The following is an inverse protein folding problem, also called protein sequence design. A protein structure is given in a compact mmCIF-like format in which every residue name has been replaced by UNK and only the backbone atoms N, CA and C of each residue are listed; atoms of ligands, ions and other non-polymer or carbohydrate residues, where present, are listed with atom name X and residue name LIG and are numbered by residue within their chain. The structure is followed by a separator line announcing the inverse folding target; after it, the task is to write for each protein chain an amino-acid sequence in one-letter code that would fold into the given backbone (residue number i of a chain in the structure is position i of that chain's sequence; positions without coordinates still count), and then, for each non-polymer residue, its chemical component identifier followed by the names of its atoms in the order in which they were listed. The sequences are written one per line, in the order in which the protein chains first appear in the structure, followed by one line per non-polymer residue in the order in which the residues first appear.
data_IF_301608116594
#
_entry.id   IF_301608116594
#
_cell.length_a   1.000
_cell.length_b   1.000
_cell.length_c   1.000
_cell.angle_alpha   90.00
_cell.angle_beta   90.00
_cell.angle_gamma   90.00
#
_symmetry.space_group_name_H-M   'P 1'
#
loop_
_entity.id
_entity.type
_entity.pdbx_description
1 polymer ?
#
# COMPACT_ATOMS: atom_id res chain seq x y z
N UNK A 1 20.75 -3.86 0.46
CA UNK A 1 20.28 -4.90 -0.57
C UNK A 1 21.26 -4.07 -1.40
N UNK A 2 22.09 -4.30 -2.74
CA UNK A 2 22.66 -3.90 -4.13
C UNK A 2 21.30 -3.78 -4.28
N UNK A 3 21.54 -2.49 -5.40
CA UNK A 3 20.79 -2.58 -6.64
C UNK A 3 20.12 -3.69 -7.26
N UNK A 4 21.49 -4.53 -7.92
CA UNK A 4 20.79 -5.74 -8.69
C UNK A 4 19.69 -6.72 -7.37
N UNK A 5 20.10 -6.57 -6.20
CA UNK A 5 19.10 -7.64 -5.35
C UNK A 5 17.94 -6.85 -5.30
N UNK A 6 17.93 -5.65 -4.73
CA UNK A 6 16.39 -4.91 -4.98
C UNK A 6 15.91 -5.21 -6.42
N UNK A 7 16.36 -5.06 -7.65
CA UNK A 7 15.90 -5.38 -8.76
C UNK A 7 14.78 -6.89 -8.91
N UNK A 8 16.09 -7.85 -8.35
CA UNK A 8 15.63 -9.17 -8.66
C UNK A 8 14.63 -9.24 -7.49
N UNK A 9 14.89 -8.75 -6.34
CA UNK A 9 13.45 -8.32 -4.98
C UNK A 9 12.17 -7.96 -5.72
N UNK A 10 11.90 -7.28 -6.82
CA UNK A 10 10.75 -7.15 -7.13
C UNK A 10 10.64 -7.64 -9.00
N UNK A 11 11.10 -8.59 -9.38
CA UNK A 11 12.13 -9.65 -10.47
C UNK A 11 11.76 -8.23 -11.43
N UNK A 12 12.24 -7.34 -11.55
CA UNK A 12 12.90 -6.08 -12.46
C UNK A 12 14.19 -6.37 -12.72
N UNK A 13 14.07 -5.64 -13.99
CA UNK A 13 15.74 -5.27 -15.06
C UNK A 13 16.25 -4.16 -14.04
N UNK A 14 17.64 -3.96 -13.74
CA UNK A 14 18.47 -2.93 -12.63
C UNK A 14 18.11 -1.48 -13.30
N UNK A 15 17.57 -1.68 -15.06
CA UNK A 15 17.27 0.05 -15.58
C UNK A 15 15.95 -0.32 -15.10
N UNK A 16 15.09 -1.14 -15.15
CA UNK A 16 13.65 -0.82 -14.62
C UNK A 16 13.77 -0.32 -13.23
N UNK A 17 14.08 -0.75 -12.08
CA UNK A 17 14.44 -0.50 -10.76
C UNK A 17 15.07 1.42 -10.71
N UNK A 18 16.09 1.66 -11.61
CA UNK A 18 16.35 2.51 -11.75
C UNK A 18 15.37 3.72 -11.68
N UNK A 19 14.33 4.11 -13.09
CA UNK A 19 13.57 4.05 -13.48
C UNK A 19 12.27 4.63 -12.35
N UNK A 20 12.20 3.13 -12.10
CA UNK A 20 10.88 3.68 -10.90
C UNK A 20 11.55 4.37 -9.46
N UNK A 21 12.87 4.11 -9.34
CA UNK A 21 13.50 5.02 -8.32
C UNK A 21 13.48 6.83 -8.64
N UNK A 22 13.61 7.55 -9.81
CA UNK A 22 14.00 8.25 -10.38
C UNK A 22 12.99 8.99 -10.50
N UNK A 23 11.21 8.22 -11.03
CA UNK A 23 9.82 8.65 -11.16
C UNK A 23 9.00 8.80 -9.58
N UNK A 24 10.00 8.24 -8.43
CA UNK A 24 9.52 8.51 -7.13
C UNK A 24 8.65 7.51 -6.63
N UNK A 25 8.29 6.24 -7.77
CA UNK A 25 7.57 5.44 -7.36
C UNK A 25 8.27 3.90 -6.49
N UNK A 26 9.46 3.83 -6.13
CA UNK A 26 10.88 3.17 -5.33
C UNK A 26 11.17 4.22 -4.34
N UNK A 27 11.91 3.67 -3.28
CA UNK A 27 12.39 4.59 -2.65
C UNK A 27 14.26 4.78 -2.77
N UNK A 28 14.44 5.91 -2.49
CA UNK A 28 16.00 6.57 -2.64
C UNK A 28 16.60 5.23 -1.89
N UNK A 29 17.99 4.93 -2.20
CA UNK A 29 18.78 4.58 -1.85
C UNK A 29 19.79 5.18 -0.71
N UNK A 30 19.98 4.49 0.58
CA UNK A 30 20.68 4.96 1.30
C UNK A 30 22.11 4.68 1.02
N UNK A 31 23.14 5.76 1.54
CA UNK A 31 23.97 5.66 1.39
C UNK A 31 24.76 4.59 2.27
N UNK A 32 25.76 3.28 2.54
CA UNK A 32 26.16 2.90 3.66
C UNK A 32 26.97 2.04 2.75
N UNK A 33 28.95 2.18 4.17
CA UNK A 33 29.99 1.85 3.29
C UNK A 33 30.34 2.18 2.04
N UNK A 34 30.33 2.92 1.77
CA UNK A 34 30.33 4.13 0.62
C UNK A 34 30.06 3.44 -0.82
N UNK A 35 29.07 2.75 -0.53
CA UNK A 35 27.59 2.17 -1.80
C UNK A 35 26.58 2.51 -1.74
N UNK A 36 25.54 2.48 -2.83
CA UNK A 36 24.48 2.89 -2.57
C UNK A 36 24.00 1.27 -2.28
N UNK A 37 22.76 1.56 -1.22
CA UNK A 37 22.17 0.08 -0.44
C UNK A 37 20.46 0.83 -0.29
N UNK A 38 19.54 0.00 -0.60
CA UNK A 38 18.30 -0.06 -0.73
C UNK A 38 18.20 -1.19 0.96
N UNK A 39 17.08 -0.62 1.61
CA UNK A 39 15.92 -1.71 2.37
C UNK A 39 15.30 -2.32 2.24
N UNK A 40 14.97 -3.53 2.32
CA UNK A 40 13.82 -4.07 2.00
C UNK A 40 12.92 -3.82 2.82
N UNK A 41 12.38 -2.88 3.94
CA UNK A 41 11.21 -2.80 4.72
C UNK A 41 10.75 -1.58 4.12
N UNK A 42 12.22 -0.51 3.59
CA UNK A 42 11.18 0.66 3.27
C UNK A 42 10.75 0.25 1.62
N UNK A 43 10.99 -0.85 0.73
CA UNK A 43 10.09 -0.82 -0.42
C UNK A 43 9.30 -1.72 -0.12
N UNK A 44 8.74 -2.69 0.70
CA UNK A 44 8.14 -3.54 1.43
C UNK A 44 6.66 -2.27 1.37
N UNK A 45 7.19 -1.26 2.59
CA UNK A 45 6.21 -0.37 3.01
C UNK A 45 5.59 0.89 1.57
N UNK A 46 6.72 1.43 0.61
CA UNK A 46 6.56 1.54 -0.16
C UNK A 46 5.61 1.29 -1.44
N UNK A 47 5.47 0.08 -1.39
CA UNK A 47 4.48 -0.73 -2.13
C UNK A 47 3.32 -1.06 -1.91
N UNK A 48 3.33 -0.84 -0.16
CA UNK A 48 2.16 -0.96 0.56
C UNK A 48 1.32 0.13 0.41
N UNK A 49 2.08 1.73 0.56
CA UNK A 49 1.46 2.84 0.37
C UNK A 49 1.07 3.03 -1.13
N UNK A 50 1.42 2.34 -1.78
CA UNK A 50 0.97 2.11 -3.72
C UNK A 50 -0.10 1.54 -4.07
N UNK A 51 -0.61 0.27 -3.10
CA UNK A 51 -1.66 -0.17 -2.90
C UNK A 51 -2.73 0.60 -2.36
N UNK A 52 -3.24 1.49 -1.87
CA UNK A 52 -4.09 2.48 -1.21
C UNK A 52 -5.31 1.89 -0.91
N UNK A 53 -6.44 1.06 -0.15
CA UNK A 53 -7.29 1.01 0.18
C UNK A 53 -7.75 -0.56 0.09
N UNK A 54 -7.06 -1.37 0.14
CA UNK A 54 -7.68 -3.28 0.71
C UNK A 54 -7.30 -3.84 0.77
N UNK A 55 -7.36 -3.97 2.28
CA UNK A 55 -6.75 -5.09 2.86
C UNK A 55 -7.02 -6.36 2.77
N UNK A 56 -5.97 -7.46 1.81
CA UNK A 56 -6.58 -8.46 1.05
C UNK A 56 -6.57 -9.67 2.68
N UNK A 57 -6.28 -9.59 3.41
CA UNK A 57 -6.81 -9.57 5.10
C UNK A 57 -8.14 -10.36 4.95
N UNK A 58 -9.06 -9.16 4.41
CA UNK A 58 -10.23 -8.86 4.87
C UNK A 58 -11.13 -10.51 4.17
N UNK A 59 -10.76 -11.02 3.41
CA UNK A 59 -10.89 -12.51 3.24
C UNK A 59 -10.33 -13.42 3.66
N UNK A 60 -9.33 -13.38 4.65
CA UNK A 60 -8.57 -14.23 5.25
C UNK A 60 -9.52 -14.82 6.59
N UNK A 61 -10.12 -15.86 6.75
CA UNK A 61 -10.70 -16.90 7.52
C UNK A 61 -10.55 -16.14 9.21
N UNK A 62 -9.43 -15.60 8.96
CA UNK A 62 -8.74 -15.15 10.69
C UNK A 62 -9.13 -13.80 11.05
N UNK A 63 -8.91 -12.59 10.00
CA UNK A 63 -9.10 -11.79 9.73
C UNK A 63 -10.66 -11.16 9.96
N UNK A 64 -11.34 -11.32 9.44
CA UNK A 64 -12.63 -11.57 8.78
C UNK A 64 -13.67 -11.35 9.92
N UNK A 65 -13.55 -11.10 11.52
CA UNK A 65 -13.85 -10.98 12.34
C UNK A 65 -13.70 -10.20 12.92
N UNK A 66 -13.10 -9.53 12.87
CA UNK A 66 -12.60 -7.73 13.55
C UNK A 66 -13.46 -6.55 12.96
N UNK A 67 -14.53 -6.06 14.52
CA UNK A 67 -15.09 -4.86 14.38
C UNK A 67 -14.19 -3.65 13.25
N UNK A 68 -13.80 -3.63 12.46
CA UNK A 68 -13.40 -2.92 11.78
C UNK A 68 -13.80 -1.48 11.26
N UNK A 69 -13.10 -0.41 11.89
CA UNK A 69 -13.86 0.68 12.07
C UNK A 69 -14.21 1.38 10.90
N UNK A 70 -13.20 0.86 9.71
CA UNK A 70 -13.28 1.70 8.40
C UNK A 70 -14.32 0.89 7.27
N UNK A 71 -14.75 -0.29 7.75
CA UNK A 71 -16.17 -0.71 6.96
C UNK A 71 -17.31 0.33 7.47
N UNK A 72 -17.71 0.51 8.43
CA UNK A 72 -18.76 1.64 9.43
C UNK A 72 -18.26 3.17 8.66
N UNK A 73 -16.98 3.09 7.99
CA UNK A 73 -16.94 4.82 7.72
C UNK A 73 -17.61 5.46 6.25
N UNK A 74 -18.60 6.51 6.15
CA UNK A 74 -18.79 6.85 4.97
C UNK A 74 -18.31 7.55 3.94
N UNK A 75 -16.82 7.86 4.40
CA UNK A 75 -15.76 8.01 3.46
C UNK A 75 -14.86 7.06 2.46
N UNK A 76 -14.99 5.97 2.80
CA UNK A 76 -14.55 4.48 2.35
C UNK A 76 -16.37 3.82 1.84
N UNK A 77 -16.83 4.09 2.19
CA UNK A 77 -18.42 3.43 2.07
C UNK A 77 -19.80 4.59 1.88
N UNK A 78 -19.51 5.24 0.66
CA UNK A 78 -20.52 6.33 0.03
C UNK A 78 -21.92 5.91 0.41
N UNK A 79 -21.90 4.79 0.10
CA UNK A 79 -23.44 3.98 0.25
C UNK A 79 -24.27 4.64 1.61
N UNK A 80 -23.05 4.73 3.34
CA UNK A 80 -24.10 5.25 4.36
C UNK A 80 -24.11 6.37 4.52
N UNK A 81 -23.55 7.23 3.46
CA UNK A 81 -23.58 8.77 3.81
C UNK A 81 -25.22 9.29 2.95
N UNK A 82 -26.11 8.32 2.69
CA UNK A 82 -27.35 8.82 1.91
C UNK A 82 -27.85 9.38 3.55
N UNK A 83 -29.01 10.64 2.90
CA UNK A 83 -29.55 11.58 3.84
C UNK A 83 -30.96 10.47 4.41
N UNK A 84 -31.22 10.07 5.39
CA UNK A 84 -32.60 10.08 5.82
C UNK A 84 -33.68 10.74 5.13
N UNK A 85 -34.52 10.54 3.95
CA UNK A 85 -35.73 10.96 3.86
C UNK A 85 -36.74 10.53 4.22
N UNK A 86 -37.31 11.22 5.61
CA UNK A 86 -38.31 12.05 5.83
C UNK A 86 -39.40 10.78 5.97
N UNK A 87 -39.51 10.58 7.14
CA UNK A 87 -41.08 10.27 7.84
C UNK A 87 -41.83 11.07 7.52
N UNK A 88 -42.89 9.96 6.38
CA UNK A 88 -44.08 10.50 6.33
C UNK A 88 -45.32 9.05 7.18
N UNK A 89 -45.49 9.78 8.55
CA UNK A 89 -46.63 9.03 9.18
C UNK A 89 -47.87 8.94 8.44
N UNK A 90 -48.09 8.27 8.38
CA UNK A 90 -49.90 7.18 8.13
C UNK A 90 -50.43 7.03 9.71
#
# INVERSE_FOLDING_TARGET
MLRKTAAAYLDMSEAAFEREVVSGRLPMPIFFGGKERWSREQIDVYLSNLTDGGDWRATSKLYAGSNDWRSKSPVYNPELAQPERGRRKK
#
